data_IF_570676658283
#
_entry.id   IF_570676658283
#
_cell.length_a   1.000
_cell.length_b   1.000
_cell.length_c   1.000
_cell.angle_alpha   90.00
_cell.angle_beta   90.00
_cell.angle_gamma   90.00
#
_symmetry.space_group_name_H-M   'P 1'
#
loop_
_entity.id
_entity.type
_entity.pdbx_description
1 polymer ?
#
# COMPACT_ATOMS: atom_id res chain seq x y z
N UNK A 1 72.48 39.95 37.71
CA UNK A 1 72.73 39.43 36.55
C UNK A 1 71.88 38.46 36.52
N UNK A 2 70.68 38.17 35.69
CA UNK A 2 69.67 37.04 35.17
C UNK A 2 69.57 36.68 34.00
N UNK A 3 70.12 35.40 34.17
CA UNK A 3 70.17 34.92 32.25
C UNK A 3 68.84 34.49 32.36
N UNK A 4 68.22 34.98 31.03
CA UNK A 4 67.33 34.41 30.30
C UNK A 4 67.43 33.23 29.39
N UNK A 5 67.03 31.95 29.74
CA UNK A 5 67.05 30.80 29.40
C UNK A 5 65.73 30.86 27.82
N UNK A 6 65.77 30.95 26.83
CA UNK A 6 65.10 30.70 25.43
C UNK A 6 65.17 29.77 25.12
N UNK A 7 63.98 28.89 25.44
CA UNK A 7 63.97 27.39 24.99
C UNK A 7 63.54 27.59 23.67
N UNK A 8 63.91 27.21 22.64
CA UNK A 8 62.75 26.87 20.86
C UNK A 8 62.37 25.74 21.23
N UNK A 9 60.83 26.31 21.29
CA UNK A 9 59.82 24.79 20.76
C UNK A 9 59.75 24.44 19.02
N UNK A 10 60.46 23.74 18.72
CA UNK A 10 60.11 23.28 17.48
C UNK A 10 59.21 22.40 17.45
N UNK A 11 58.13 23.24 16.44
CA UNK A 11 56.73 23.13 16.08
C UNK A 11 56.91 21.97 14.65
N UNK A 12 56.69 20.75 14.84
CA UNK A 12 56.78 19.61 13.89
C UNK A 12 55.37 19.65 13.83
N UNK A 13 55.15 20.26 12.49
CA UNK A 13 54.00 20.12 11.74
C UNK A 13 53.62 19.12 11.09
N UNK A 14 52.73 17.95 11.48
CA UNK A 14 52.17 17.11 10.94
C UNK A 14 51.23 17.17 9.69
N UNK A 15 51.51 17.46 8.45
CA UNK A 15 50.73 17.16 7.74
C UNK A 15 50.20 16.29 7.28
N UNK A 16 48.61 16.02 7.63
CA UNK A 16 48.17 14.81 7.10
C UNK A 16 47.75 15.01 5.81
N UNK A 17 48.32 14.22 5.40
CA UNK A 17 47.91 13.85 3.99
C UNK A 17 46.62 13.31 3.61
N UNK A 18 45.76 13.96 3.50
CA UNK A 18 43.98 13.95 3.41
C UNK A 18 44.61 12.77 2.42
N UNK A 19 44.24 11.40 2.22
CA UNK A 19 44.54 10.66 1.21
C UNK A 19 42.88 10.66 0.58
N UNK A 20 42.49 11.66 -0.38
CA UNK A 20 41.65 11.45 -1.25
C UNK A 20 41.66 10.58 -2.04
N UNK A 21 40.64 9.63 -1.63
CA UNK A 21 40.11 7.99 -1.56
C UNK A 21 39.92 8.73 -3.72
N UNK A 22 40.26 7.45 -4.14
CA UNK A 22 39.98 7.58 -5.50
C UNK A 22 38.61 7.09 -5.75
N UNK A 23 38.00 8.26 -6.81
CA UNK A 23 36.30 7.81 -6.57
C UNK A 23 36.36 6.26 -6.94
N UNK A 24 35.50 5.85 -6.02
CA UNK A 24 35.40 4.10 -5.82
C UNK A 24 34.49 3.70 -7.33
N UNK A 25 35.03 2.97 -8.08
CA UNK A 25 34.60 2.41 -9.03
C UNK A 25 32.86 2.23 -9.43
N UNK A 26 32.32 2.06 -9.98
CA UNK A 26 30.85 2.19 -9.74
C UNK A 26 30.39 0.55 -9.58
N UNK A 27 29.46 0.19 -9.08
CA UNK A 27 29.14 -1.03 -8.31
C UNK A 27 28.04 -1.45 -9.73
N UNK A 28 27.70 -0.67 -10.57
CA UNK A 28 26.45 -0.86 -11.27
C UNK A 28 26.26 -0.13 -12.52
N UNK A 29 26.36 -0.35 -13.81
CA UNK A 29 26.26 0.84 -14.41
C UNK A 29 25.05 0.64 -15.11
N UNK A 30 24.00 1.51 -15.53
CA UNK A 30 22.84 0.96 -16.82
C UNK A 30 23.30 1.78 -18.12
N UNK A 31 23.31 0.63 -19.57
CA UNK A 31 23.71 1.42 -20.57
C UNK A 31 22.70 1.27 -21.34
N UNK A 32 22.89 2.17 -22.74
CA UNK A 32 22.06 1.86 -23.91
C UNK A 32 20.57 2.10 -23.46
N UNK A 33 19.93 2.83 -22.42
CA UNK A 33 18.69 3.34 -22.04
C UNK A 33 17.85 4.48 -22.94
N UNK A 34 16.91 4.47 -22.38
CA UNK A 34 15.90 5.85 -22.44
C UNK A 34 15.41 6.02 -20.17
N UNK A 35 16.59 6.84 -19.26
CA UNK A 35 16.45 6.84 -18.57
C UNK A 35 16.07 8.27 -17.70
N UNK A 36 14.65 8.10 -17.29
CA UNK A 36 14.24 9.43 -16.76
C UNK A 36 15.04 9.84 -15.12
N UNK A 37 15.55 11.08 -15.15
CA UNK A 37 16.17 10.93 -14.22
C UNK A 37 15.62 11.50 -12.74
N UNK A 38 14.26 12.36 -13.07
CA UNK A 38 13.43 13.04 -12.41
C UNK A 38 14.13 14.37 -12.18
N UNK A 39 15.18 14.97 -12.54
CA UNK A 39 16.06 15.95 -12.77
C UNK A 39 15.84 17.18 -13.91
N UNK A 40 15.02 17.99 -13.59
CA UNK A 40 14.37 18.99 -15.00
C UNK A 40 16.12 19.04 -15.78
N UNK A 41 16.59 19.32 -15.21
CA UNK A 41 18.04 20.00 -16.44
C UNK A 41 18.87 18.61 -16.98
N UNK A 42 18.96 17.50 -16.31
CA UNK A 42 19.36 16.35 -17.04
C UNK A 42 18.12 15.67 -18.15
N UNK A 43 16.83 15.55 -17.41
CA UNK A 43 15.54 14.95 -18.04
C UNK A 43 16.17 13.65 -18.64
N UNK A 44 15.98 12.84 -19.76
CA UNK A 44 16.33 11.94 -19.94
C UNK A 44 17.44 11.21 -20.50
N UNK A 45 18.12 10.56 -20.00
CA UNK A 45 19.38 10.31 -19.98
C UNK A 45 19.69 8.88 -21.12
N UNK A 46 21.23 8.49 -21.78
CA UNK A 46 21.06 6.85 -22.17
C UNK A 46 21.67 6.36 -20.86
N UNK A 47 22.46 6.44 -20.16
CA UNK A 47 22.91 5.95 -19.21
C UNK A 47 23.17 6.33 -17.83
N UNK A 48 23.48 5.23 -16.47
CA UNK A 48 23.78 5.86 -14.99
C UNK A 48 24.86 4.75 -14.32
N UNK A 49 25.94 5.46 -13.82
CA UNK A 49 26.52 4.89 -12.79
C UNK A 49 26.29 4.78 -11.59
N UNK A 50 26.15 3.80 -10.67
CA UNK A 50 25.87 4.03 -9.31
C UNK A 50 26.95 3.21 -8.81
N UNK A 51 26.87 4.15 -7.33
CA UNK A 51 28.40 3.40 -6.42
C UNK A 51 27.74 3.76 -5.12
N UNK A 52 27.96 2.96 -4.81
CA UNK A 52 27.40 3.07 -2.45
C UNK A 52 26.33 3.48 -2.99
N UNK A 53 25.17 3.32 -3.33
CA UNK A 53 24.21 2.57 -3.39
C UNK A 53 23.20 4.56 -3.75
N UNK A 54 24.03 5.19 -4.80
CA UNK A 54 23.90 6.80 -5.35
C UNK A 54 24.71 6.92 -6.84
N UNK A 55 24.02 7.73 -7.34
CA UNK A 55 23.86 8.09 -9.01
C UNK A 55 25.32 8.55 -8.58
N UNK A 56 26.02 8.39 -9.64
CA UNK A 56 27.70 9.41 -9.63
C UNK A 56 28.18 9.88 -11.11
N UNK A 57 27.29 8.87 -12.02
CA UNK A 57 27.13 9.38 -13.32
C UNK A 57 26.00 9.40 -14.23
N UNK A 58 25.71 10.60 -15.28
CA UNK A 58 24.13 10.37 -15.64
C UNK A 58 24.59 11.19 -17.10
N UNK A 59 24.68 10.16 -18.47
CA UNK A 59 24.56 10.80 -19.83
C UNK A 59 24.71 10.26 -20.77
N UNK A 60 25.83 10.36 -21.65
CA UNK A 60 25.61 9.64 -22.90
C UNK A 60 26.31 7.77 -21.99
N UNK A 61 25.75 6.87 -22.80
CA UNK A 61 26.82 5.44 -22.96
C UNK A 61 28.38 5.31 -22.62
N UNK A 62 28.94 6.07 -23.51
CA UNK A 62 30.30 6.21 -23.62
C UNK A 62 31.00 7.07 -22.14
N UNK A 63 30.12 7.86 -22.22
CA UNK A 63 31.18 8.74 -21.12
C UNK A 63 31.11 8.34 -19.61
N UNK A 64 29.84 7.67 -19.32
CA UNK A 64 29.16 7.04 -17.84
C UNK A 64 29.95 6.02 -17.63
N UNK A 65 30.56 5.02 -19.13
CA UNK A 65 31.25 3.64 -18.95
C UNK A 65 32.34 4.15 -18.32
N UNK A 66 33.13 5.29 -19.01
CA UNK A 66 34.48 5.61 -18.86
C UNK A 66 34.60 5.78 -16.87
N UNK A 67 33.75 6.49 -16.61
CA UNK A 67 33.83 6.89 -15.38
C UNK A 67 33.44 5.76 -14.34
N UNK A 68 32.82 4.65 -14.87
CA UNK A 68 32.31 3.57 -13.76
C UNK A 68 33.14 2.70 -13.71
N UNK A 69 34.50 2.65 -14.33
CA UNK A 69 35.57 1.94 -14.15
C UNK A 69 35.22 0.29 -14.28
N UNK A 70 36.72 -0.12 -14.80
CA UNK A 70 36.52 -1.82 -15.25
C UNK A 70 35.35 -3.22 -14.66
N UNK A 71 35.34 -2.98 -12.98
CA UNK A 71 34.64 -3.32 -12.22
C UNK A 71 33.12 -3.13 -11.62
N UNK A 72 32.64 -2.40 -12.59
CA UNK A 72 31.36 -2.12 -12.38
C UNK A 72 30.55 -3.66 -13.04
N UNK A 73 29.49 -3.98 -12.26
CA UNK A 73 28.75 -4.79 -13.10
C UNK A 73 27.82 -3.57 -14.31
N UNK A 74 27.88 -4.20 -15.28
CA UNK A 74 27.09 -3.80 -16.32
C UNK A 74 25.82 -4.09 -16.63
N UNK A 75 24.61 -3.55 -16.93
CA UNK A 75 23.01 -4.12 -17.27
C UNK A 75 23.21 -2.99 -18.77
N UNK A 76 22.84 -3.67 -19.89
CA UNK A 76 22.81 -3.35 -21.00
C UNK A 76 20.86 -3.14 -21.18
N UNK A 77 20.20 -2.03 -21.19
CA UNK A 77 18.85 -2.08 -21.50
C UNK A 77 18.31 -1.91 -22.35
N UNK A 78 19.06 -2.15 -23.56
CA UNK A 78 18.83 -1.84 -25.31
C UNK A 78 17.26 -1.43 -25.78
N UNK A 79 17.57 -0.05 -25.19
CA UNK A 79 16.77 0.99 -25.34
C UNK A 79 15.29 0.71 -24.64
N UNK A 80 15.45 -0.22 -23.27
CA UNK A 80 14.59 -0.02 -22.89
C UNK A 80 14.27 1.44 -21.73
N UNK A 81 12.98 1.96 -21.51
CA UNK A 81 12.79 2.84 -20.45
C UNK A 81 13.74 2.23 -18.92
N UNK A 82 14.15 3.48 -18.30
CA UNK A 82 14.26 2.98 -16.71
C UNK A 82 13.56 4.16 -16.27
N UNK A 83 13.29 4.44 -14.69
CA UNK A 83 12.81 5.48 -14.01
C UNK A 83 13.25 5.11 -12.33
N UNK A 84 13.33 6.22 -11.32
CA UNK A 84 13.20 5.81 -10.31
C UNK A 84 11.97 5.17 -9.73
N UNK A 85 12.73 4.53 -8.93
CA UNK A 85 11.14 3.74 -8.31
C UNK A 85 10.53 4.79 -7.44
N UNK A 86 9.19 4.78 -7.56
CA UNK A 86 7.68 5.46 -6.68
C UNK A 86 8.28 5.07 -5.15
N UNK A 87 8.30 6.61 -4.75
CA UNK A 87 8.28 6.68 -3.21
C UNK A 87 7.21 7.05 -2.44
N UNK A 88 6.11 6.05 -2.68
CA UNK A 88 4.90 6.78 -1.93
C UNK A 88 4.98 7.16 -0.11
N UNK A 89 4.43 8.50 0.09
CA UNK A 89 4.23 8.91 1.18
C UNK A 89 3.07 8.19 1.90
N UNK A 90 2.22 8.10 1.48
CA UNK A 90 0.85 7.85 1.49
C UNK A 90 0.52 6.83 0.71
N UNK A 91 0.68 5.65 2.06
CA UNK A 91 0.41 3.96 1.09
C UNK A 91 -0.39 3.46 2.35
N UNK A 92 -1.63 2.81 1.98
CA UNK A 92 -2.51 2.08 3.04
C UNK A 92 -2.02 0.52 2.49
N UNK A 93 -0.98 0.32 2.93
CA UNK A 93 -0.39 -1.33 2.69
C UNK A 93 -1.19 -2.17 3.44
N UNK A 94 -1.86 -2.16 4.54
CA UNK A 94 -2.40 -2.73 5.14
C UNK A 94 -3.88 -3.60 4.76
N UNK A 95 -4.51 -2.66 3.99
CA UNK A 95 -5.71 -2.33 3.27
C UNK A 95 -5.66 -3.03 1.80
N UNK A 96 -4.57 -2.42 1.60
CA UNK A 96 -4.65 -3.58 -0.29
C UNK A 96 -3.79 -4.74 0.27
N UNK A 97 -3.12 -5.13 1.58
CA UNK A 97 -2.85 -6.85 2.02
C UNK A 97 -4.38 -7.41 2.06
N UNK A 98 -4.95 -7.18 2.72
CA UNK A 98 -6.23 -7.31 3.27
C UNK A 98 -7.04 -7.85 2.27
N UNK A 99 -7.01 -6.66 0.86
CA UNK A 99 -7.91 -6.73 -0.42
C UNK A 99 -7.74 -7.66 -1.30
N UNK A 100 -6.19 -8.50 -1.02
CA UNK A 100 -5.58 -9.45 -2.13
C UNK A 100 -6.23 -10.82 -1.48
N UNK A 101 -6.71 -11.24 -0.08
CA UNK A 101 -6.55 -12.09 0.14
C UNK A 101 -8.55 -12.47 1.09
N UNK A 102 -8.85 -11.10 1.07
CA UNK A 102 -10.61 -11.02 1.15
C UNK A 102 -11.23 -11.00 -0.03
N UNK A 103 -12.51 -10.70 -0.24
CA UNK A 103 -13.44 -10.87 -0.89
C UNK A 103 -14.05 -9.20 -1.50
N UNK A 104 -12.81 -9.31 -3.08
CA UNK A 104 -12.70 -7.66 -3.43
C UNK A 104 -14.37 -7.65 -4.18
N UNK A 105 -14.82 -6.55 -3.62
CA UNK A 105 -16.36 -6.16 -4.37
C UNK A 105 -16.01 -4.47 -4.97
N UNK A 106 -14.82 -3.95 -5.52
CA UNK A 106 -14.15 -3.14 -6.52
C UNK A 106 -15.24 -3.26 -7.81
N UNK A 107 -15.85 -2.06 -8.10
CA UNK A 107 -15.93 -1.87 -9.42
C UNK A 107 -17.17 -2.83 -9.83
N UNK A 108 -18.03 -3.31 -8.86
CA UNK A 108 -19.40 -4.01 -8.75
C UNK A 108 -20.56 -3.07 -9.42
N UNK A 109 -20.94 -3.62 -10.18
CA UNK A 109 -21.85 -2.63 -11.26
C UNK A 109 -22.89 -2.44 -10.41
N UNK A 110 -23.83 -3.32 -9.76
CA UNK A 110 -24.73 -4.09 -9.44
C UNK A 110 -25.02 -4.96 -8.21
N UNK A 111 -26.07 -4.88 -7.63
CA UNK A 111 -26.28 -6.08 -6.51
C UNK A 111 -26.52 -7.47 -6.88
N UNK A 112 -26.57 -7.45 -8.24
CA UNK A 112 -26.69 -8.98 -8.58
C UNK A 112 -25.10 -9.17 -8.87
N UNK A 113 -24.48 -8.47 -9.47
CA UNK A 113 -22.73 -8.77 -9.35
C UNK A 113 -22.06 -8.66 -8.00
N UNK A 114 -22.69 -8.01 -6.69
CA UNK A 114 -22.29 -8.42 -5.54
C UNK A 114 -22.13 -9.51 -5.44
N UNK A 115 -24.14 -10.27 -5.78
CA UNK A 115 -24.24 -11.32 -4.82
C UNK A 115 -23.73 -12.48 -5.23
N UNK A 116 -23.17 -12.22 -7.38
CA UNK A 116 -22.21 -13.74 -7.41
C UNK A 116 -21.46 -13.62 -7.19
N UNK A 117 -20.58 -12.71 -6.58
CA UNK A 117 -19.20 -12.61 -6.13
C UNK A 117 -19.00 -12.90 -5.04
N UNK A 118 -20.39 -12.47 -4.28
CA UNK A 118 -20.34 -13.19 -3.12
C UNK A 118 -20.22 -14.91 -3.09
N UNK A 119 -21.23 -15.42 -3.72
CA UNK A 119 -21.78 -16.87 -4.03
C UNK A 119 -20.28 -17.40 -4.39
N UNK A 120 -19.52 -16.63 -5.38
CA UNK A 120 -18.85 -17.45 -6.10
C UNK A 120 -17.75 -17.86 -4.62
N UNK A 121 -17.15 -16.75 -4.08
CA UNK A 121 -15.98 -16.54 -3.05
C UNK A 121 -16.95 -17.84 -1.86
N UNK A 122 -17.81 -17.56 -1.30
CA UNK A 122 -18.25 -18.95 -0.28
C UNK A 122 -18.34 -20.05 -0.29
N UNK A 123 -18.23 -20.95 -1.76
CA UNK A 123 -17.95 -21.53 -2.06
C UNK A 123 -17.16 -22.59 -1.66
N UNK A 124 -15.82 -21.96 -1.28
CA UNK A 124 -14.10 -22.02 -1.37
C UNK A 124 -14.46 -22.45 0.05
N UNK A 125 -15.20 -21.65 1.10
CA UNK A 125 -14.93 -21.31 2.63
C UNK A 125 -15.67 -22.47 3.24
N UNK A 126 -15.27 -22.80 4.07
CA UNK A 126 -15.63 -23.87 5.48
C UNK A 126 -17.01 -23.35 5.60
N UNK A 127 -17.86 -23.91 5.50
CA UNK A 127 -19.32 -23.83 6.92
C UNK A 127 -18.84 -23.00 8.32
N UNK A 128 -19.66 -22.13 8.68
CA UNK A 128 -19.32 -21.22 9.74
C UNK A 128 -17.98 -20.40 9.88
N UNK A 129 -17.23 -20.54 8.37
CA UNK A 129 -16.07 -19.31 8.54
C UNK A 129 -16.58 -17.75 8.25
N UNK A 130 -15.38 -17.20 8.98
CA UNK A 130 -15.69 -15.47 8.72
C UNK A 130 -15.85 -15.47 7.42
N UNK A 131 -16.55 -14.81 6.57
CA UNK A 131 -16.55 -13.93 5.26
C UNK A 131 -16.18 -12.42 4.92
N UNK A 132 -15.02 -11.89 5.30
CA UNK A 132 -14.88 -10.01 4.68
C UNK A 132 -14.75 -9.58 3.50
N UNK A 133 -15.45 -9.15 2.95
CA UNK A 133 -15.38 -8.68 1.61
C UNK A 133 -15.69 -6.80 1.49
N UNK A 134 -14.81 -6.00 0.35
CA UNK A 134 -14.92 -4.78 0.95
C UNK A 134 -14.68 -4.26 -1.08
N UNK A 135 -15.28 -2.90 -1.20
CA UNK A 135 -15.14 -2.10 -1.94
C UNK A 135 -16.71 -1.95 -2.94
N UNK A 136 -17.34 -2.34 -2.30
CA UNK A 136 -19.28 -2.23 -2.93
C UNK A 136 -19.02 -0.36 -2.48
N UNK A 137 -20.13 0.46 -4.07
CA UNK A 137 -20.50 1.36 -3.98
C UNK A 137 -21.91 1.74 -4.53
N UNK A 138 -22.82 1.47 -4.00
CA UNK A 138 -24.31 1.49 -4.85
C UNK A 138 -24.31 2.75 -5.25
N UNK A 139 -23.75 4.04 -5.30
CA UNK A 139 -23.87 5.12 -6.03
C UNK A 139 -23.32 5.03 -7.37
N UNK A 140 -22.61 4.13 -7.20
CA UNK A 140 -22.59 3.37 -9.01
C UNK A 140 -23.24 2.57 -9.56
N UNK A 141 -24.14 2.41 -8.90
CA UNK A 141 -25.04 1.28 -9.36
C UNK A 141 -26.06 1.91 -10.33
N UNK A 142 -26.85 1.65 -11.64
CA UNK A 142 -27.73 1.80 -11.87
C UNK A 142 -29.09 2.20 -11.12
N UNK A 143 -29.65 1.39 -9.99
CA UNK A 143 -30.36 0.93 -9.51
C UNK A 143 -29.31 1.58 -8.07
N UNK A 144 -29.47 3.13 -7.49
CA UNK A 144 -28.57 3.13 -6.05
C UNK A 144 -29.29 2.41 -5.11
N UNK A 145 -29.69 0.79 -5.10
CA UNK A 145 -29.99 0.71 -3.92
C UNK A 145 -28.71 -0.07 -2.90
N UNK A 146 -29.19 0.21 -1.52
CA UNK A 146 -28.49 -0.39 -0.40
C UNK A 146 -28.41 -1.92 -0.20
N UNK A 147 -27.51 -2.87 -0.25
CA UNK A 147 -27.97 -4.07 0.42
C UNK A 147 -28.10 -4.14 1.50
N UNK A 148 -29.25 -4.71 1.48
CA UNK A 148 -29.34 -5.45 2.90
C UNK A 148 -29.38 -6.54 3.10
N UNK A 149 -29.54 -7.25 4.89
CA UNK A 149 -29.31 -8.72 5.14
C UNK A 149 -30.12 -9.44 4.21
N UNK A 150 -31.27 -9.40 4.10
CA UNK A 150 -31.98 -10.41 3.13
C UNK A 150 -31.71 -10.32 1.56
N UNK A 151 -30.82 -9.52 1.26
CA UNK A 151 -29.79 -9.45 -0.07
C UNK A 151 -28.73 -10.78 0.51
N UNK A 152 -27.93 -10.48 0.90
CA UNK A 152 -26.70 -11.66 1.60
C UNK A 152 -27.18 -12.80 2.15
N UNK A 153 -28.44 -13.31 3.13
CA UNK A 153 -28.81 -13.91 3.74
C UNK A 153 -29.62 -15.16 2.51
N UNK A 154 -30.26 -14.77 1.39
CA UNK A 154 -30.68 -15.06 0.12
C UNK A 154 -29.44 -16.10 -0.77
N UNK A 155 -27.81 -15.10 -0.41
CA UNK A 155 -26.86 -16.46 -0.51
C UNK A 155 -26.22 -16.97 -0.26
N UNK A 156 -26.02 -16.98 1.17
CA UNK A 156 -25.58 -17.52 2.64
C UNK A 156 -26.07 -17.71 3.69
N UNK A 157 -26.54 -18.89 4.24
CA UNK A 157 -27.15 -19.20 6.27
C UNK A 157 -26.17 -19.56 6.46
N UNK A 158 -24.88 -20.11 5.60
CA UNK A 158 -24.09 -21.00 6.62
C UNK A 158 -22.96 -20.05 6.97
N UNK A 159 -22.47 -18.89 6.55
CA UNK A 159 -21.48 -18.03 7.05
C UNK A 159 -21.44 -16.80 7.30
N UNK A 160 -20.91 -16.11 8.49
CA UNK A 160 -20.60 -14.67 9.12
C UNK A 160 -20.55 -13.86 8.01
N UNK A 161 -21.10 -12.73 7.37
CA UNK A 161 -20.44 -12.17 5.96
C UNK A 161 -20.48 -10.93 6.98
N UNK A 162 -19.29 -9.79 6.52
CA UNK A 162 -19.45 -8.38 6.65
C UNK A 162 -18.36 -7.91 5.19
N UNK A 163 -19.35 -6.94 4.59
CA UNK A 163 -19.06 -6.44 3.31
C UNK A 163 -18.74 -4.84 3.54
N UNK A 164 -17.37 -4.53 3.84
CA UNK A 164 -17.56 -3.10 3.89
C UNK A 164 -17.50 -2.11 2.53
N UNK A 165 -17.98 -0.98 2.34
CA UNK A 165 -18.33 -0.11 1.58
C UNK A 165 -17.10 0.69 1.57
N UNK A 166 -17.28 0.86 0.28
CA UNK A 166 -15.36 1.36 -0.82
C UNK A 166 -15.28 2.49 0.40
N UNK A 167 -16.10 3.30 0.89
CA UNK A 167 -15.74 4.45 1.67
C UNK A 167 -15.23 4.33 3.34
N UNK A 168 -15.15 2.90 3.56
CA UNK A 168 -14.88 2.60 5.07
C UNK A 168 -15.83 3.05 5.82
N UNK A 169 -16.66 3.68 5.75
CA UNK A 169 -18.11 4.62 6.94
C UNK A 169 -19.12 3.23 6.54
N UNK A 170 -19.17 2.58 6.46
CA UNK A 170 -20.02 2.06 6.25
C UNK A 170 -20.17 -0.47 6.12
N UNK A 171 -20.88 -0.70 6.91
CA UNK A 171 -20.93 -2.33 6.01
C UNK A 171 -22.37 -2.93 6.36
N UNK A 172 -22.63 -3.94 5.29
CA UNK A 172 -23.62 -4.39 4.86
C UNK A 172 -23.34 -5.87 5.69
N UNK A 173 -24.08 -6.98 6.84
CA UNK A 173 -23.51 -7.72 7.66
C UNK A 173 -24.67 -9.15 7.34
N UNK A 174 -25.02 -10.26 7.21
CA UNK A 174 -25.48 -11.29 7.00
C UNK A 174 -26.31 -11.40 8.33
N UNK A 175 -27.40 -11.90 8.55
CA UNK A 175 -28.25 -12.09 9.92
C UNK A 175 -27.00 -12.96 10.93
N UNK A 176 -26.43 -13.82 10.49
CA UNK A 176 -25.53 -14.57 10.96
C UNK A 176 -24.55 -14.26 11.81
N UNK A 177 -23.89 -13.00 11.20
CA UNK A 177 -22.61 -11.90 11.68
C UNK A 177 -23.46 -11.13 12.66
N UNK A 178 -24.69 -10.63 12.36
CA UNK A 178 -25.67 -9.92 13.37
C UNK A 178 -25.77 -10.67 14.92
N UNK A 179 -26.04 -11.82 14.73
CA UNK A 179 -26.23 -12.78 15.46
C UNK A 179 -24.93 -13.12 16.47
N UNK A 180 -23.81 -13.36 15.95
CA UNK A 180 -22.19 -13.26 16.74
C UNK A 180 -21.74 -12.15 17.22
N UNK A 181 -22.04 -11.09 17.05
CA UNK A 181 -21.99 -9.23 17.30
C UNK A 181 -23.14 -9.03 18.82
N UNK A 182 -23.85 -9.92 18.63
CA UNK A 182 -25.47 -9.74 19.78
C UNK A 182 -26.38 -8.66 19.54
N UNK A 183 -26.50 -8.31 18.28
CA UNK A 183 -26.97 -7.35 17.16
C UNK A 183 -28.13 -7.52 17.06
N UNK A 184 -29.53 -7.21 18.06
CA UNK A 184 -31.03 -7.55 18.07
C UNK A 184 -31.57 -6.08 17.95
N UNK A 185 -33.21 -5.83 17.54
CA UNK A 185 -34.09 -5.36 17.90
C UNK A 185 -33.47 -4.51 19.19
N UNK A 186 -33.26 -4.98 20.16
CA UNK A 186 -33.30 -4.10 21.25
C UNK A 186 -31.93 -3.52 21.36
N UNK A 187 -31.09 -3.69 20.80
CA UNK A 187 -28.93 -3.19 20.92
C UNK A 187 -29.42 -2.25 20.30
N UNK A 188 -28.71 -0.80 21.33
CA UNK A 188 -29.03 0.40 21.18
C UNK A 188 -27.68 1.11 19.73
N UNK A 189 -27.92 1.78 19.66
CA UNK A 189 -26.78 2.73 18.73
C UNK A 189 -25.85 3.00 19.15
N UNK A 190 -24.17 2.43 19.29
CA UNK A 190 -23.43 2.77 19.63
C UNK A 190 -22.68 4.27 19.43
N UNK A 191 -22.03 4.87 20.38
CA UNK A 191 -21.85 6.47 20.02
C UNK A 191 -20.72 6.58 18.83
N UNK A 192 -21.32 7.45 18.26
CA UNK A 192 -20.61 7.58 16.75
C UNK A 192 -21.14 7.22 15.67
N UNK A 193 -21.80 6.14 15.83
CA UNK A 193 -22.44 4.58 15.05
C UNK A 193 -23.97 4.70 14.85
N UNK A 194 -24.36 4.11 13.84
CA UNK A 194 -25.70 3.65 13.41
C UNK A 194 -26.32 2.34 13.03
N UNK A 195 -26.95 1.05 13.68
CA UNK A 195 -27.34 0.27 13.23
C UNK A 195 -28.89 0.42 12.43
N UNK A 196 -28.74 0.21 11.42
CA UNK A 196 -30.10 0.96 10.75
C UNK A 196 -31.01 -0.06 11.00
N UNK A 197 -32.39 0.40 10.98
CA UNK A 197 -33.27 -0.28 11.12
C UNK A 197 -34.30 -0.07 9.93
N UNK A 198 -35.59 -1.29 9.71
CA UNK A 198 -36.29 -0.51 9.12
C UNK A 198 -37.48 -0.53 9.72
N UNK A 199 -38.75 -0.09 9.65
CA UNK A 199 -40.36 0.07 10.05
C UNK A 199 -40.68 -0.74 11.40
N UNK A 200 -40.02 -1.79 11.21
CA UNK A 200 -40.27 -3.01 12.65
C UNK A 200 -39.43 -2.80 13.56
N UNK A 201 -38.33 -1.82 13.42
CA UNK A 201 -36.90 -1.90 14.32
C UNK A 201 -36.32 -2.98 13.97
N UNK A 202 -36.21 -3.71 12.75
CA UNK A 202 -35.15 -4.91 12.76
C UNK A 202 -33.96 -4.42 12.20
N UNK A 203 -33.02 -4.95 12.63
CA UNK A 203 -31.67 -4.21 11.75
C UNK A 203 -31.47 -5.10 10.65
N UNK A 204 -31.56 -4.28 9.52
CA UNK A 204 -31.20 -4.48 8.06
C UNK A 204 -30.33 -4.51 7.80
N UNK A 205 -29.10 -5.11 8.38
CA UNK A 205 -27.54 -5.63 7.78
C UNK A 205 -26.81 -4.06 7.98
N UNK A 206 -27.64 -3.30 7.49
CA UNK A 206 -26.41 -1.81 7.23
C UNK A 206 -25.59 -1.10 8.64
N UNK A 207 -24.47 -1.34 8.86
CA UNK A 207 -24.07 -0.71 10.16
C UNK A 207 -23.10 0.74 9.39
N UNK A 208 -23.50 1.45 10.36
CA UNK A 208 -22.90 2.75 9.78
C UNK A 208 -21.25 3.24 11.00
N UNK A 209 -20.23 3.72 10.67
CA UNK A 209 -19.16 4.42 11.18
C UNK A 209 -18.91 3.51 12.30
N UNK A 210 -18.93 3.62 13.83
CA UNK A 210 -18.57 2.69 14.57
C UNK A 210 -19.50 1.66 14.94
N UNK A 211 -20.70 1.48 14.27
CA UNK A 211 -21.99 0.08 14.79
C UNK A 211 -21.05 -1.00 13.84
N UNK A 212 -20.04 -0.78 12.48
CA UNK A 212 -19.57 -1.17 12.26
C UNK A 212 -18.62 -2.43 12.63
N UNK A 213 -17.95 -1.44 13.41
CA UNK A 213 -16.61 -2.46 14.57
C UNK A 213 -16.97 -3.26 15.24
N UNK A 214 -18.33 -3.47 15.53
CA UNK A 214 -19.17 -4.49 16.72
C UNK A 214 -18.87 -5.55 15.95
N UNK A 215 -19.02 -5.88 14.70
CA UNK A 215 -18.81 -7.10 14.05
C UNK A 215 -17.30 -7.20 13.64
N UNK A 216 -17.02 -6.55 13.08
CA UNK A 216 -15.19 -6.42 12.27
C UNK A 216 -14.56 -7.31 13.76
N UNK A 217 -14.84 -6.52 14.85
CA UNK A 217 -13.80 -6.83 16.10
C UNK A 217 -13.89 -8.49 16.19
N UNK A 218 -14.81 -8.81 15.44
CA UNK A 218 -15.45 -10.70 15.56
C UNK A 218 -14.08 -11.68 14.23
N UNK A 219 -13.57 -10.75 13.42
CA UNK A 219 -13.16 -11.41 12.41
C UNK A 219 -11.91 -11.40 12.55
N UNK A 220 -11.30 -12.93 12.52
CA UNK A 220 -10.16 -13.29 12.91
C UNK A 220 -8.95 -12.88 12.00
#
# INVERSE_FOLDING_TARGET
>A
MRTIIIAACALAGLLASVATAAPAGGDLVLLNGRIYTADPELGVVEALAIADGKVIAAGLSADVRDRAGDGARVLDLGGRFAMPGFNDAHAHLGHAALQAVTLNLNGTGSLAELQERLAAYVADVPAGEWVYGRGWDESLWLAAAVPTVDDLDAITDQHPVLLARADGHSAVATSLALDRAGIDAATPDPDGGVIVRDGDGIATGWLKETAQIQVEQLIP
#
